data_IF_881178938946
#
_entry.id   IF_881178938946
#
_cell.length_a   1.000
_cell.length_b   1.000
_cell.length_c   1.000
_cell.angle_alpha   90.00
_cell.angle_beta   90.00
_cell.angle_gamma   90.00
#
_symmetry.space_group_name_H-M   'P 1'
#
loop_
_entity.id
_entity.type
_entity.pdbx_description
1 polymer ?
#
# COMPACT_ATOMS: atom_id res chain seq x y z
N UNK A 1 -34.82 -23.15 0.21
CA UNK A 1 -33.59 -24.31 -0.54
C UNK A 1 -32.92 -24.06 -1.33
N UNK A 2 -31.39 -23.79 -0.67
CA UNK A 2 -30.39 -23.61 -1.77
C UNK A 2 -30.09 -24.79 -2.61
N UNK A 3 -30.25 -24.41 -3.52
CA UNK A 3 -30.32 -25.26 -5.33
C UNK A 3 -28.56 -25.57 -5.67
N UNK A 4 -28.30 -27.16 -5.78
CA UNK A 4 -26.82 -27.58 -6.19
C UNK A 4 -26.25 -26.43 -7.39
N UNK A 5 -27.28 -25.90 -8.00
CA UNK A 5 -27.24 -24.75 -9.15
C UNK A 5 -26.64 -23.73 -8.84
N UNK A 6 -27.02 -22.91 -7.56
CA UNK A 6 -26.20 -21.58 -7.03
C UNK A 6 -24.98 -22.12 -6.53
N UNK A 7 -24.84 -22.86 -5.60
CA UNK A 7 -23.62 -23.55 -5.43
C UNK A 7 -22.78 -23.67 -6.48
N UNK A 8 -22.71 -24.21 -7.21
CA UNK A 8 -21.92 -24.48 -8.56
C UNK A 8 -21.58 -22.77 -9.29
N UNK A 9 -22.77 -21.99 -9.44
CA UNK A 9 -22.27 -20.29 -9.73
C UNK A 9 -21.56 -19.78 -9.07
N UNK A 10 -21.89 -20.16 -7.47
CA UNK A 10 -20.68 -19.36 -6.78
C UNK A 10 -19.39 -19.50 -7.04
N UNK A 11 -18.89 -20.84 -7.12
CA UNK A 11 -17.49 -21.11 -7.29
C UNK A 11 -17.36 -21.35 -8.90
N UNK A 12 -18.15 -21.09 -9.86
CA UNK A 12 -17.40 -21.61 -11.61
C UNK A 12 -16.66 -19.77 -11.63
N UNK A 13 -15.62 -20.27 -12.11
CA UNK A 13 -14.57 -19.48 -12.25
C UNK A 13 -14.33 -18.52 -13.83
N UNK A 14 -15.23 -19.60 -14.47
CA UNK A 14 -15.80 -18.62 -16.00
C UNK A 14 -16.99 -18.19 -16.12
N UNK A 15 -17.90 -17.82 -14.30
CA UNK A 15 -18.82 -17.25 -13.98
C UNK A 15 -19.13 -15.53 -14.78
N UNK A 16 -19.43 -14.85 -15.24
CA UNK A 16 -19.80 -13.56 -15.70
C UNK A 16 -20.34 -12.88 -14.55
N UNK A 17 -19.12 -11.87 -14.20
CA UNK A 17 -19.96 -10.99 -13.03
C UNK A 17 -19.68 -9.32 -13.17
N UNK A 18 -20.66 -8.65 -12.81
CA UNK A 18 -20.20 -7.42 -12.81
C UNK A 18 -19.29 -6.68 -11.78
N UNK A 19 -18.75 -5.75 -12.54
CA UNK A 19 -17.84 -5.03 -11.31
C UNK A 19 -18.85 -4.12 -10.59
N UNK A 20 -18.24 -4.92 -8.82
CA UNK A 20 -18.44 -4.52 -7.71
C UNK A 20 -18.88 -2.71 -7.57
N UNK A 21 -17.58 -1.74 -8.65
CA UNK A 21 -18.13 -0.48 -8.42
C UNK A 21 -18.73 0.10 -9.59
N UNK A 22 -19.52 -0.92 -10.20
CA UNK A 22 -20.37 -0.32 -10.98
C UNK A 22 -19.74 0.78 -12.42
N UNK A 23 -18.31 0.12 -12.47
CA UNK A 23 -17.85 0.67 -13.72
C UNK A 23 -18.13 0.97 -15.34
N UNK A 24 -19.28 -0.02 -15.58
CA UNK A 24 -20.05 -0.57 -16.80
C UNK A 24 -19.63 -1.94 -16.77
N UNK A 25 -18.65 -2.35 -16.89
CA UNK A 25 -18.48 -3.61 -17.39
C UNK A 25 -18.96 -4.73 -16.67
N UNK A 26 -19.88 -6.04 -16.77
CA UNK A 26 -20.48 -6.62 -16.61
C UNK A 26 -20.41 -8.05 -16.97
N UNK A 27 -19.20 -8.32 -17.80
CA UNK A 27 -19.33 -9.67 -18.18
C UNK A 27 -17.79 -10.27 -17.64
N UNK A 28 -17.22 -9.47 -16.64
CA UNK A 28 -15.49 -10.14 -15.98
C UNK A 28 -16.14 -11.52 -15.28
N UNK A 29 -15.32 -12.33 -15.94
CA UNK A 29 -14.86 -13.50 -15.16
C UNK A 29 -14.74 -13.92 -14.29
N UNK A 30 -15.42 -14.34 -12.94
CA UNK A 30 -14.86 -14.58 -11.89
C UNK A 30 -13.07 -14.11 -11.60
N UNK A 31 -12.46 -15.58 -12.40
CA UNK A 31 -10.86 -15.36 -12.06
C UNK A 31 -10.46 -14.20 -12.71
N UNK A 32 -10.79 -13.23 -13.20
CA UNK A 32 -10.03 -12.33 -13.97
C UNK A 32 -10.46 -10.53 -13.50
N UNK A 33 -11.73 -10.61 -12.15
CA UNK A 33 -12.19 -9.91 -11.32
C UNK A 33 -10.92 -8.99 -10.55
N UNK A 34 -9.91 -9.59 -10.55
CA UNK A 34 -8.47 -9.29 -9.49
C UNK A 34 -7.91 -8.42 -10.45
N UNK A 35 -7.41 -8.86 -11.80
CA UNK A 35 -6.64 -8.33 -12.78
C UNK A 35 -7.77 -6.85 -13.26
N UNK A 36 -8.97 -7.12 -13.09
CA UNK A 36 -9.74 -5.82 -13.84
C UNK A 36 -9.63 -4.89 -12.54
N UNK A 37 -9.68 -4.82 -11.15
CA UNK A 37 -9.68 -4.30 -10.43
C UNK A 37 -8.21 -3.15 -10.38
N UNK A 38 -7.20 -3.78 -10.78
CA UNK A 38 -6.17 -2.91 -11.39
C UNK A 38 -6.05 -2.27 -12.05
N UNK A 39 -7.26 -2.03 -12.99
CA UNK A 39 -7.26 -1.07 -14.09
C UNK A 39 -8.84 -0.31 -13.81
N UNK A 40 -9.40 -0.66 -13.05
CA UNK A 40 -10.48 -0.07 -12.89
C UNK A 40 -10.49 1.46 -11.97
N UNK A 41 -11.01 2.05 -13.53
CA UNK A 41 -10.97 3.28 -12.57
C UNK A 41 -11.54 4.10 -11.37
N UNK A 42 -12.65 3.14 -11.19
CA UNK A 42 -13.95 3.57 -10.57
C UNK A 42 -13.18 2.46 -9.17
N UNK A 43 -12.18 1.73 -8.82
CA UNK A 43 -12.07 0.95 -7.84
C UNK A 43 -11.24 2.20 -6.85
N UNK A 44 -11.45 1.91 -5.65
CA UNK A 44 -11.33 2.72 -4.31
C UNK A 44 -10.17 2.21 -4.12
N UNK A 45 -9.02 3.43 -3.82
CA UNK A 45 -7.74 3.39 -3.24
C UNK A 45 -7.11 4.23 -2.75
N UNK A 46 -6.02 3.35 -1.45
CA UNK A 46 -5.30 4.10 -0.41
C UNK A 46 -4.62 5.24 -1.43
N UNK A 47 -4.28 6.50 -1.03
CA UNK A 47 -3.51 7.57 -1.13
C UNK A 47 -2.48 6.91 -1.25
N UNK A 48 -1.27 6.88 -2.26
CA UNK A 48 0.38 6.98 -2.10
C UNK A 48 1.06 6.80 -1.05
N UNK A 49 0.18 8.12 -0.38
CA UNK A 49 0.98 8.70 1.00
C UNK A 49 0.58 8.04 1.87
N UNK A 50 -0.08 6.85 2.17
CA UNK A 50 -1.02 6.49 3.37
C UNK A 50 0.04 6.01 4.31
N UNK A 51 1.43 5.58 3.84
CA UNK A 51 2.70 5.07 4.69
C UNK A 51 3.02 6.27 5.65
N UNK A 52 2.62 7.27 5.28
CA UNK A 52 3.37 8.67 6.30
C UNK A 52 2.09 9.55 6.82
N UNK A 53 1.17 8.66 6.50
CA UNK A 53 -0.20 9.75 7.02
C UNK A 53 -1.11 10.03 6.34
N UNK A 54 -1.70 9.93 5.19
CA UNK A 54 -2.35 10.86 4.08
C UNK A 54 -3.54 9.46 4.07
N UNK A 55 -4.85 9.81 5.03
CA UNK A 55 -6.11 8.99 5.19
C UNK A 55 -6.47 8.95 3.83
N UNK A 56 -6.59 9.21 2.47
CA UNK A 56 -7.17 9.59 1.57
C UNK A 56 -7.39 8.10 1.07
N UNK A 57 -8.85 8.08 0.77
CA UNK A 57 -9.46 6.54 0.17
C UNK A 57 -9.99 7.06 -1.06
N UNK A 58 -9.61 7.06 -2.42
CA UNK A 58 -10.17 8.00 -3.52
C UNK A 58 -9.90 6.98 -4.76
N UNK A 59 -10.84 7.33 -5.47
CA UNK A 59 -11.30 6.50 -6.86
C UNK A 59 -9.89 6.66 -7.55
N UNK A 60 -9.16 5.55 -8.35
CA UNK A 60 -8.28 5.68 -9.41
C UNK A 60 -8.35 6.91 -10.16
N UNK A 61 -9.31 7.15 -10.55
CA UNK A 61 -9.81 8.71 -12.00
C UNK A 61 -9.32 9.60 -11.59
N UNK A 62 -9.35 9.88 -9.96
CA UNK A 62 -9.66 11.11 -8.98
C UNK A 62 -8.37 11.10 -8.53
N UNK A 63 -7.22 10.45 -8.20
CA UNK A 63 -5.99 10.04 -7.72
C UNK A 63 -4.98 11.33 -7.93
N UNK A 64 -4.91 11.37 -9.44
CA UNK A 64 -3.91 12.13 -10.10
C UNK A 64 -4.33 13.59 -9.51
N UNK A 65 -5.61 13.97 -9.57
CA UNK A 65 -6.02 15.44 -8.94
C UNK A 65 -6.28 15.47 -7.37
N UNK A 66 -6.43 14.62 -6.74
CA UNK A 66 -6.21 14.25 -5.26
C UNK A 66 -4.66 14.71 -4.92
N UNK A 67 -3.51 13.82 -5.41
CA UNK A 67 -2.07 13.92 -5.12
C UNK A 67 -1.66 15.61 -5.84
N UNK A 68 -1.99 16.32 -6.94
CA UNK A 68 -1.78 17.87 -7.13
C UNK A 68 -2.63 18.34 -6.31
N UNK A 69 -3.64 18.28 -5.96
CA UNK A 69 -4.36 19.49 -4.74
C UNK A 69 -4.02 19.17 -3.69
N UNK A 70 -3.31 17.80 -3.04
CA UNK A 70 -2.51 17.91 -1.39
C UNK A 70 -1.24 17.81 -1.55
N UNK A 71 -0.53 18.48 -2.37
CA UNK A 71 1.06 18.97 -2.71
C UNK A 71 0.99 18.72 -1.18
N UNK A 72 1.12 19.87 -0.68
CA UNK A 72 1.80 20.80 0.73
C UNK A 72 1.14 19.70 1.55
N UNK A 73 -0.28 18.97 1.71
CA UNK A 73 -0.04 18.18 2.63
C UNK A 73 1.43 17.22 2.73
N UNK A 74 1.09 16.82 1.97
CA UNK A 74 1.97 15.15 1.30
C UNK A 74 3.38 16.10 1.29
N UNK A 75 3.45 17.05 1.15
CA UNK A 75 5.61 17.85 1.90
C UNK A 75 5.14 18.00 3.42
N UNK A 76 4.49 18.26 3.76
CA UNK A 76 4.81 18.13 5.57
C UNK A 76 4.76 16.38 5.82
N UNK A 77 3.54 16.07 5.84
CA UNK A 77 3.56 14.30 6.06
C UNK A 77 5.44 14.07 6.05
N UNK A 78 5.61 13.81 5.05
CA UNK A 78 7.40 14.11 4.21
C UNK A 78 8.18 14.31 5.36
N UNK A 79 8.10 15.40 5.41
CA UNK A 79 8.76 16.62 6.41
C UNK A 79 9.03 16.04 7.45
N UNK A 80 8.06 15.56 8.18
CA UNK A 80 7.86 14.92 9.61
C UNK A 80 8.49 13.66 9.69
N UNK A 81 8.07 12.92 9.01
CA UNK A 81 8.90 11.08 8.84
C UNK A 81 10.49 11.10 7.92
N UNK A 82 10.83 12.04 7.42
CA UNK A 82 12.12 12.19 6.82
C UNK A 82 13.07 12.79 8.55
N UNK A 83 12.03 13.56 8.94
CA UNK A 83 12.98 14.37 10.58
C UNK A 83 12.71 13.07 11.29
N UNK A 84 11.73 11.87 11.18
CA UNK A 84 11.76 10.96 12.16
C UNK A 84 12.69 9.71 11.80
N UNK A 85 12.96 9.68 10.78
CA UNK A 85 13.71 8.68 9.91
C UNK A 85 15.49 9.07 10.32
N UNK A 86 15.66 10.62 10.13
CA UNK A 86 16.80 10.89 10.41
C UNK A 86 17.21 10.90 11.92
N UNK A 87 16.49 11.43 12.77
CA UNK A 87 16.54 11.13 14.38
C UNK A 87 16.89 9.63 14.55
N UNK A 88 15.82 8.54 13.76
CA UNK A 88 16.18 7.01 14.21
C UNK A 88 17.63 6.76 13.72
N UNK A 89 17.92 7.37 12.23
CA UNK A 89 19.45 7.09 12.14
C UNK A 89 20.37 7.11 12.85
N UNK A 90 20.33 8.55 13.03
CA UNK A 90 21.48 9.07 14.31
C UNK A 90 21.56 7.94 15.63
N UNK A 91 20.16 7.75 15.89
CA UNK A 91 20.29 6.99 17.59
C UNK A 91 21.01 5.52 17.11
N UNK A 92 20.67 4.59 15.99
CA UNK A 92 20.92 3.69 15.17
C UNK A 92 22.22 3.86 15.32
N UNK A 93 23.44 4.43 14.88
CA UNK A 93 24.44 5.02 14.22
C UNK A 93 25.39 5.05 15.57
N UNK A 94 24.71 5.70 16.44
CA UNK A 94 24.95 5.85 17.84
C UNK A 94 25.28 4.37 18.84
N UNK A 95 24.41 3.82 18.80
CA UNK A 95 24.12 2.40 19.19
C UNK A 95 25.16 1.43 18.91
N UNK A 96 25.37 1.55 17.35
CA UNK A 96 26.33 0.50 16.81
C UNK A 96 27.31 1.20 16.93
N UNK A 97 28.17 2.39 17.25
CA UNK A 97 29.00 2.47 17.93
C UNK A 97 29.46 1.98 18.88
N UNK A 98 28.74 1.80 19.73
CA UNK A 98 28.73 1.88 21.22
C UNK A 98 28.87 0.02 21.48
N UNK A 99 28.45 -0.52 20.39
CA UNK A 99 28.55 -2.01 20.51
C UNK A 99 29.88 -2.41 20.08
N UNK A 100 30.65 -1.60 18.65
CA UNK A 100 32.10 -1.92 18.53
C UNK A 100 32.98 -1.87 19.25
N UNK A 101 32.48 -0.85 20.53
CA UNK A 101 33.80 -0.08 21.52
C UNK A 101 33.64 -1.61 22.60
N UNK A 102 32.45 -2.14 23.00
CA UNK A 102 32.13 -2.89 24.19
C UNK A 102 32.57 -4.31 23.46
N UNK A 103 32.29 -4.24 22.20
CA UNK A 103 32.57 -5.94 21.65
C UNK A 103 34.29 -6.43 22.37
N UNK A 104 34.28 -7.67 22.65
CA UNK A 104 35.38 -8.41 23.18
C UNK A 104 36.44 -8.85 21.86
N UNK A 105 35.94 -8.53 20.51
CA UNK A 105 36.25 -9.17 19.65
C UNK A 105 37.26 -7.67 18.75
N UNK A 106 37.24 -6.28 19.10
CA UNK A 106 37.80 -5.41 18.60
C UNK A 106 38.64 -5.10 19.35
N UNK A 107 39.48 -5.28 20.25
CA UNK A 107 40.23 -5.19 21.52
C UNK A 107 41.32 -5.77 21.02
N UNK A 108 41.62 -7.26 20.40
CA UNK A 108 42.32 -8.41 19.92
C UNK A 108 43.53 -7.71 18.51
N UNK A 109 42.32 -7.00 17.75
CA UNK A 109 43.33 -6.38 16.60
C UNK A 109 43.90 -5.33 16.71
N UNK A 110 43.66 -4.86 17.59
CA UNK A 110 45.14 -3.47 18.25
C UNK A 110 46.31 -3.84 18.87
N UNK A 111 46.37 -4.68 19.39
CA UNK A 111 47.51 -5.16 20.07
C UNK A 111 48.77 -6.02 18.68
#
# INVERSE_FOLDING_TARGET
QDTQSERTRSRCEEYPLECPNKCGEKNIKRKDMETHREFCELEQLKCPFDHVGCTGEIQRRHMDSHCKNSVEKHLLLLAKAHKELVQENRRLLSELAEQKITSPLYNIKKI
#
